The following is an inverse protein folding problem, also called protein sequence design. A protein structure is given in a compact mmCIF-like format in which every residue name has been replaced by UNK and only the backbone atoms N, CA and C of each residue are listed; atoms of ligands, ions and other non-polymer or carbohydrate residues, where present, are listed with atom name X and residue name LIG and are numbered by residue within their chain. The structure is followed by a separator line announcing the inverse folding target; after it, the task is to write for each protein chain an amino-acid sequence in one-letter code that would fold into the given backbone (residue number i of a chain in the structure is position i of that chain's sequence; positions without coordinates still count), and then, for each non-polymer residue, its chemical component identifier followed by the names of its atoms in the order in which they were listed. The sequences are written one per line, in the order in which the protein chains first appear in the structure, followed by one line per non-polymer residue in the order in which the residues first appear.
data_IF_714610499616
#
_entry.id   IF_714610499616
#
_cell.length_a   1.000
_cell.length_b   1.000
_cell.length_c   1.000
_cell.angle_alpha   90.00
_cell.angle_beta   90.00
_cell.angle_gamma   90.00
#
_symmetry.space_group_name_H-M   'P 1'
#
loop_
_entity.id
_entity.type
_entity.pdbx_description
1 polymer ?
#
# COMPACT_ATOMS: atom_id res chain seq x y z
N UNK A 1 -25.59 5.95 7.09
CA UNK A 1 -25.00 4.61 7.41
C UNK A 1 -23.68 4.45 6.31
N UNK A 2 -22.33 5.02 6.90
CA UNK A 2 -21.07 4.42 5.82
C UNK A 2 -21.15 2.80 6.85
N UNK A 3 -20.98 1.77 4.62
CA UNK A 3 -21.08 0.66 4.75
C UNK A 3 -19.92 0.29 5.20
N UNK A 4 -18.41 1.16 5.13
CA UNK A 4 -17.37 1.05 5.37
C UNK A 4 -16.98 1.89 6.35
N UNK A 5 -15.97 1.74 7.66
CA UNK A 5 -15.68 2.81 8.52
C UNK A 5 -14.21 2.84 8.74
N UNK A 6 -13.52 3.89 8.34
CA UNK A 6 -11.59 3.95 8.20
C UNK A 6 -11.78 3.61 9.34
N UNK A 7 -10.88 2.74 10.51
CA UNK A 7 -10.29 2.63 11.38
C UNK A 7 -9.06 3.26 11.80
N UNK A 8 -7.95 3.11 11.26
CA UNK A 8 -6.44 3.86 11.49
C UNK A 8 -6.42 4.35 9.98
N UNK A 9 -5.48 5.10 9.33
CA UNK A 9 -4.43 5.62 8.61
C UNK A 9 -3.45 6.27 8.83
N UNK A 10 -2.06 5.46 8.40
CA UNK A 10 -0.91 5.82 8.49
C UNK A 10 -0.03 5.55 7.59
N UNK A 11 1.24 6.00 7.65
CA UNK A 11 2.32 5.68 6.87
C UNK A 11 3.00 4.94 6.87
N UNK A 12 3.44 3.61 5.95
CA UNK A 12 4.70 2.77 6.47
C UNK A 12 5.45 3.14 6.04
N UNK A 13 6.83 3.17 6.81
CA UNK A 13 8.29 3.59 5.54
C UNK A 13 8.77 2.35 5.54
N UNK A 14 10.06 2.23 4.39
CA UNK A 14 10.83 1.35 4.28
C UNK A 14 11.46 1.05 5.42
N UNK A 15 12.13 -0.53 5.87
CA UNK A 15 12.76 -1.23 7.41
C UNK A 15 14.02 -0.69 7.18
N UNK A 16 14.43 -0.40 5.86
CA UNK A 16 16.12 -0.13 6.11
C UNK A 16 16.25 1.21 5.31
N UNK A 17 17.59 1.29 5.38
CA UNK A 17 17.95 2.50 4.27
C UNK A 17 17.99 2.08 2.64
N UNK A 18 17.59 2.92 2.05
CA UNK A 18 17.06 2.91 0.86
C UNK A 18 17.63 3.67 -0.25
N UNK A 19 18.26 3.98 -1.53
CA UNK A 19 18.65 4.00 -2.48
C UNK A 19 18.18 5.89 -2.79
N UNK A 20 18.47 7.25 -2.20
CA UNK A 20 18.33 8.37 -2.44
C UNK A 20 18.36 8.86 -3.94
N UNK A 21 17.30 9.77 -4.06
CA UNK A 21 17.10 10.65 -5.35
C UNK A 21 16.19 10.69 -6.61
N UNK A 22 16.31 10.65 -7.44
CA UNK A 22 14.92 10.67 -8.43
C UNK A 22 15.33 9.61 -9.41
N UNK A 23 14.29 8.74 -10.15
CA UNK A 23 14.20 8.11 -10.79
C UNK A 23 13.72 8.65 -12.07
N UNK A 24 14.89 8.10 -13.56
CA UNK A 24 14.29 9.10 -14.65
C UNK A 24 12.87 8.44 -14.91
N UNK A 25 11.81 9.01 -15.49
CA UNK A 25 10.79 8.48 -16.14
C UNK A 25 10.67 8.60 -17.72
N UNK A 26 10.51 6.93 -18.30
CA UNK A 26 10.93 6.92 -19.89
C UNK A 26 9.46 7.95 -20.68
N UNK A 27 9.48 7.92 -21.87
CA UNK A 27 8.68 8.36 -22.55
C UNK A 27 7.57 7.75 -22.68
N UNK A 28 7.26 5.75 -21.78
CA UNK A 28 5.93 5.30 -21.96
C UNK A 28 5.36 5.83 -20.71
N UNK A 29 6.44 6.04 -19.85
CA UNK A 29 5.61 6.17 -17.97
C UNK A 29 5.08 7.78 -18.58
N UNK A 30 5.50 8.87 -19.19
CA UNK A 30 5.03 10.03 -19.65
C UNK A 30 3.85 9.92 -20.58
N UNK A 31 3.35 8.55 -21.09
CA UNK A 31 2.56 8.73 -22.24
C UNK A 31 1.41 7.75 -21.43
N UNK A 32 1.88 7.37 -20.44
CA UNK A 32 0.70 6.52 -19.47
C UNK A 32 -0.39 7.78 -18.88
N UNK A 33 -1.56 7.29 -18.68
CA UNK A 33 -2.63 7.91 -18.14
C UNK A 33 -2.55 8.25 -16.68
N UNK A 34 -2.32 9.59 -16.48
CA UNK A 34 -1.74 10.22 -15.09
C UNK A 34 -3.02 10.08 -13.69
N UNK A 35 -2.59 9.02 -12.96
CA UNK A 35 -3.36 8.78 -12.06
C UNK A 35 -3.07 7.21 -11.66
N UNK A 36 -3.91 6.67 -10.08
CA UNK A 36 -3.69 5.52 -9.71
C UNK A 36 -4.37 4.43 -10.59
N UNK A 37 -3.61 3.14 -10.70
CA UNK A 37 -4.17 2.14 -10.98
C UNK A 37 -5.31 1.44 -10.28
N UNK A 38 -6.68 1.26 -9.70
CA UNK A 38 -7.09 1.10 -8.63
C UNK A 38 -7.11 -0.51 -9.05
N UNK A 39 -6.90 -1.61 -7.60
CA UNK A 39 -7.03 -2.68 -7.57
C UNK A 39 -7.64 -3.38 -6.77
N UNK A 40 -8.70 -4.05 -6.75
CA UNK A 40 -8.65 -4.50 -5.18
C UNK A 40 -9.05 -6.44 -5.26
N UNK A 41 -8.27 -6.95 -4.74
CA UNK A 41 -8.33 -8.20 -4.06
C UNK A 41 -9.35 -8.74 -2.82
N UNK A 42 -10.19 -10.22 -3.29
CA UNK A 42 -10.55 -10.49 -2.06
C UNK A 42 -10.10 -11.85 -1.84
N UNK A 43 -10.06 -12.11 -0.56
CA UNK A 43 -9.72 -13.61 0.39
C UNK A 43 -10.70 -13.46 1.39
N UNK A 44 -11.13 -14.92 0.83
CA UNK A 44 -11.82 -16.14 1.72
C UNK A 44 -11.07 -16.18 2.99
N UNK A 45 -11.68 -16.55 4.16
CA UNK A 45 -11.08 -17.05 5.30
C UNK A 45 -10.56 -18.29 5.37
N UNK A 46 -9.57 -18.87 5.79
CA UNK A 46 -9.15 -20.40 5.44
C UNK A 46 -9.42 -21.26 6.87
N UNK A 47 -9.96 -20.33 8.30
CA UNK A 47 -10.03 -20.88 9.42
C UNK A 47 -8.97 -20.68 10.48
N UNK A 48 -7.79 -20.11 9.64
CA UNK A 48 -6.44 -19.46 10.80
C UNK A 48 -6.50 -18.56 11.19
N UNK A 49 -6.13 -18.09 12.84
CA UNK A 49 -6.88 -17.21 13.42
C UNK A 49 -5.31 -16.04 13.12
N UNK A 50 -5.72 -15.17 12.34
CA UNK A 50 -4.60 -14.09 12.43
C UNK A 50 -4.28 -13.86 10.78
N UNK A 51 -5.16 -14.67 10.16
CA UNK A 51 -5.29 -14.22 8.31
C UNK A 51 -5.34 -12.98 8.31
N UNK A 52 -4.58 -12.13 7.76
CA UNK A 52 -4.99 -9.93 8.23
C UNK A 52 -4.43 -9.51 9.65
N UNK A 53 -3.74 -10.21 9.99
CA UNK A 53 -2.96 -9.59 11.21
C UNK A 53 -2.00 -8.27 10.58
N UNK A 54 -2.93 -7.32 11.30
CA UNK A 54 -2.40 -5.41 10.93
C UNK A 54 -0.95 -5.32 10.81
N UNK A 55 -0.01 -5.93 11.82
CA UNK A 55 1.27 -5.85 11.97
C UNK A 55 1.80 -6.55 11.41
N UNK A 56 1.57 -7.83 10.99
CA UNK A 56 2.25 -8.95 9.53
C UNK A 56 2.09 -8.15 8.22
N UNK A 57 0.86 -7.92 8.27
CA UNK A 57 0.85 -7.02 6.54
C UNK A 57 2.31 -5.68 6.60
N UNK A 58 1.70 -5.06 7.59
CA UNK A 58 2.44 -3.58 7.62
C UNK A 58 4.30 -3.92 7.59
N UNK A 59 4.78 -4.97 8.83
CA UNK A 59 6.02 -5.43 9.01
C UNK A 59 6.28 -6.14 7.29
N UNK A 60 5.14 -7.05 6.50
CA UNK A 60 6.09 -7.08 5.44
C UNK A 60 6.25 -6.19 4.22
N UNK A 61 5.27 -5.07 4.74
CA UNK A 61 5.40 -3.64 3.51
C UNK A 61 6.50 -2.83 3.73
N UNK A 62 7.01 -2.76 4.85
CA UNK A 62 7.54 -2.44 5.30
C UNK A 62 9.29 -2.73 4.85
N UNK A 63 9.33 -4.16 5.06
CA UNK A 63 10.29 -5.21 4.60
C UNK A 63 10.64 -4.65 3.01
N UNK A 64 9.49 -4.57 2.35
CA UNK A 64 9.28 -5.20 0.90
C UNK A 64 9.41 -3.80 0.32
N UNK A 65 9.31 -2.64 0.76
CA UNK A 65 9.55 -1.36 0.91
C UNK A 65 11.62 -0.97 0.62
N UNK A 66 12.20 -1.64 0.97
CA UNK A 66 13.63 -1.36 0.86
C UNK A 66 13.71 -1.92 -0.83
N UNK A 67 13.07 -3.36 -0.74
CA UNK A 67 13.38 -3.41 -2.83
C UNK A 67 12.73 -2.50 -3.61
N UNK A 68 11.46 -2.25 -2.99
CA UNK A 68 10.72 -1.78 -3.97
C UNK A 68 10.46 -0.17 -3.01
N UNK A 69 11.56 0.43 -3.21
CA UNK A 69 11.79 2.01 -2.39
C UNK A 69 10.71 3.23 -3.20
N UNK A 70 11.26 3.08 -4.75
CA UNK A 70 10.67 4.26 -5.32
C UNK A 70 8.90 4.09 -4.91
N UNK A 71 8.09 3.36 -4.52
CA UNK A 71 6.60 3.29 -4.12
C UNK A 71 6.97 4.38 -2.73
N UNK A 72 7.98 4.17 -2.16
CA UNK A 72 7.55 5.24 -0.69
C UNK A 72 8.22 6.40 -0.98
N UNK A 73 8.54 7.28 -2.40
CA UNK A 73 8.97 8.49 -2.84
C UNK A 73 7.52 9.32 -2.81
N UNK A 74 8.15 10.03 -3.68
CA UNK A 74 6.90 11.13 -4.14
C UNK A 74 7.22 11.17 -5.63
N UNK A 75 5.58 12.65 -6.05
CA UNK A 75 5.36 12.36 -7.15
C UNK A 75 6.83 13.08 -8.35
N UNK A 76 6.71 12.69 -9.75
CA UNK A 76 8.16 12.47 -10.08
C UNK A 76 9.29 11.49 -9.88
N UNK A 77 9.26 10.80 -8.83
CA UNK A 77 9.85 9.32 -8.53
C UNK A 77 11.13 9.95 -7.84
N UNK A 78 10.76 10.97 -6.76
CA UNK A 78 11.92 11.28 -5.46
C UNK A 78 11.91 10.21 -4.41
N UNK A 79 12.50 9.39 -4.32
CA UNK A 79 13.02 8.34 -3.26
C UNK A 79 13.37 8.89 -2.34
N UNK A 80 12.38 9.60 -1.41
CA UNK A 80 12.61 10.17 -0.03
C UNK A 80 12.64 8.90 0.97
N UNK A 81 11.33 7.74 0.91
CA UNK A 81 11.50 7.52 1.74
C UNK A 81 10.28 7.41 2.97
N UNK A 82 9.55 8.60 2.94
CA UNK A 82 8.55 8.90 3.56
C UNK A 82 7.64 7.77 3.73
N UNK A 83 7.76 6.95 2.96
CA UNK A 83 6.56 5.77 3.46
C UNK A 83 5.09 6.13 2.52
N UNK A 84 4.37 5.04 2.59
CA UNK A 84 3.02 4.61 1.78
C UNK A 84 2.20 4.82 3.34
N UNK A 85 1.03 5.32 2.07
CA UNK A 85 -0.40 5.42 2.95
C UNK A 85 -0.88 3.82 3.08
N UNK A 86 -0.82 3.63 4.31
CA UNK A 86 -1.84 2.49 4.83
C UNK A 86 -3.07 2.48 5.64
N UNK A 87 -3.75 2.25 5.31
CA UNK A 87 -5.38 2.42 5.70
C UNK A 87 -6.10 0.94 6.41
N UNK A 88 -6.79 0.98 7.53
CA UNK A 88 -7.31 -0.16 8.15
C UNK A 88 -8.72 0.20 8.46
N UNK A 89 -9.90 -0.65 7.79
CA UNK A 89 -10.82 -0.26 7.66
C UNK A 89 -11.76 -1.62 8.34
N UNK A 90 -13.00 -1.52 8.29
CA UNK A 90 -14.27 -2.66 8.38
C UNK A 90 -15.38 -2.35 8.07
N UNK A 91 -16.08 -3.27 7.66
CA UNK A 91 -17.71 -3.59 7.20
C UNK A 91 -18.23 -4.08 8.25
N UNK A 92 -20.40 -3.80 7.94
CA UNK A 92 -20.47 -4.83 8.53
C UNK A 92 -21.16 -5.85 7.90
N UNK A 93 -21.09 -5.63 6.44
CA UNK A 93 -20.82 -6.77 5.56
C UNK A 93 -20.37 -7.40 5.16
N UNK A 94 -20.30 -8.89 4.99
CA UNK A 94 -19.34 -10.09 4.92
C UNK A 94 -19.33 -9.80 3.05
N UNK A 95 -18.33 -10.50 2.56
CA UNK A 95 -18.11 -10.47 1.33
C UNK A 95 -19.18 -11.45 0.32
N UNK A 96 -19.85 -12.55 0.98
CA UNK A 96 -20.52 -12.75 -0.11
C UNK A 96 -21.75 -11.85 0.12
N UNK A 97 -22.22 -10.63 0.77
CA UNK A 97 -23.23 -9.55 0.62
C UNK A 97 -22.55 -8.54 -0.36
N UNK A 98 -21.56 -8.79 -1.51
CA UNK A 98 -21.48 -8.15 -2.63
C UNK A 98 -22.11 -8.48 -3.87
#
# INVERSE_FOLDING_TARGET
MAAVEVLTSELVTPAGETPAGAIWLSNLDLAARRGYTPTVYFYRPDGEPGLFAVDVIKDSLASELVTFYPLAGRLQVDCTGEGVVFVTARSEYVLDDL
#
